data_IF_265385901773
#
_entry.id   IF_265385901773
#
_cell.length_a   1.000
_cell.length_b   1.000
_cell.length_c   1.000
_cell.angle_alpha   90.00
_cell.angle_beta   90.00
_cell.angle_gamma   90.00
#
_symmetry.space_group_name_H-M   'P 1'
#
loop_
_entity.id
_entity.type
_entity.pdbx_description
1 polymer ?
#
# COMPACT_ATOMS: atom_id res chain seq x y z
N UNK A 1 1.75 3.59 -42.94
CA UNK A 1 1.54 3.11 -41.94
C UNK A 1 0.53 3.78 -41.37
N UNK A 2 -0.15 2.85 -40.18
CA UNK A 2 -1.56 3.18 -39.98
C UNK A 2 -1.67 4.45 -39.42
N UNK A 3 -2.57 4.80 -39.33
CA UNK A 3 -2.77 6.23 -38.23
C UNK A 3 -2.61 6.08 -36.54
N UNK A 4 -2.01 6.56 -35.92
CA UNK A 4 -1.68 6.35 -34.97
C UNK A 4 -3.30 6.55 -33.72
N UNK A 5 -4.20 7.40 -34.36
CA UNK A 5 -5.62 6.87 -34.41
C UNK A 5 -6.05 5.83 -34.07
N UNK A 6 -5.78 4.89 -34.48
CA UNK A 6 -6.53 3.72 -35.07
C UNK A 6 -5.73 2.31 -34.16
N UNK A 7 -5.28 2.90 -33.35
CA UNK A 7 -4.30 1.58 -32.45
C UNK A 7 -5.06 2.24 -31.02
N UNK A 8 -5.45 0.59 -30.65
CA UNK A 8 -6.28 1.03 -29.49
C UNK A 8 -5.23 1.49 -28.21
N UNK A 9 -6.18 2.23 -27.39
CA UNK A 9 -5.27 2.87 -26.22
C UNK A 9 -5.11 1.40 -25.09
N UNK A 10 -3.80 1.68 -24.33
CA UNK A 10 -3.79 0.58 -23.48
C UNK A 10 -4.81 0.31 -22.63
N UNK A 11 -4.75 -1.54 -22.41
CA UNK A 11 -5.91 -1.55 -21.44
C UNK A 11 -6.19 -1.40 -20.01
N UNK A 12 -7.14 -1.39 -19.81
CA UNK A 12 -7.38 -0.94 -17.73
C UNK A 12 -6.55 -1.95 -17.24
N UNK A 13 -6.12 -1.43 -16.12
CA UNK A 13 -5.07 -2.25 -15.49
C UNK A 13 -5.38 -3.36 -14.58
N UNK A 14 -5.62 -4.80 -14.84
CA UNK A 14 -5.58 -5.76 -14.02
C UNK A 14 -4.94 -5.88 -12.78
N UNK A 15 -6.11 -6.34 -11.43
CA UNK A 15 -5.23 -7.42 -10.25
C UNK A 15 -3.93 -7.38 -10.44
N UNK A 16 -3.54 -8.45 -11.46
CA UNK A 16 -2.42 -9.11 -11.28
C UNK A 16 -1.35 -7.71 -11.37
N UNK A 17 -1.47 -6.87 -12.74
CA UNK A 17 -0.79 -5.81 -13.05
C UNK A 17 -0.31 -4.87 -11.63
N UNK A 18 -1.38 -4.55 -10.75
CA UNK A 18 -0.78 -3.74 -9.76
C UNK A 18 -0.83 -4.20 -8.04
N UNK A 19 -1.53 -5.08 -8.36
CA UNK A 19 -1.59 -5.86 -7.12
C UNK A 19 0.00 -6.37 -6.01
N UNK A 20 0.64 -6.91 -6.87
CA UNK A 20 2.02 -7.46 -6.06
C UNK A 20 2.73 -6.30 -6.04
N UNK A 21 2.76 -5.03 -6.49
CA UNK A 21 3.59 -3.99 -6.46
C UNK A 21 2.91 -3.83 -5.11
N UNK A 22 1.95 -2.89 -4.76
CA UNK A 22 1.38 -2.09 -3.89
C UNK A 22 1.38 -2.52 -2.07
N UNK A 23 1.64 -4.42 -2.53
CA UNK A 23 1.56 -5.44 -1.66
C UNK A 23 2.97 -5.00 -1.37
N UNK A 24 3.78 -5.49 -2.18
CA UNK A 24 5.58 -4.99 -1.81
C UNK A 24 5.80 -4.14 -1.07
N UNK A 25 5.16 -2.96 -1.34
CA UNK A 25 5.26 -1.49 -0.91
C UNK A 25 4.62 -1.40 0.06
N UNK A 26 3.47 -1.63 0.39
CA UNK A 26 2.75 -1.91 1.93
C UNK A 26 3.57 -2.66 3.42
N UNK A 27 4.17 -4.10 2.85
CA UNK A 27 4.76 -4.82 3.50
C UNK A 27 6.54 -4.05 3.63
N UNK A 28 7.12 -3.95 2.90
CA UNK A 28 8.27 -3.09 2.96
C UNK A 28 8.44 -2.30 3.76
N UNK A 29 7.47 -0.98 4.00
CA UNK A 29 7.35 -0.19 4.82
C UNK A 29 7.46 -0.69 6.11
N UNK A 30 6.36 -2.06 6.44
CA UNK A 30 6.03 -2.19 7.64
C UNK A 30 7.36 -2.86 8.35
N UNK A 31 8.03 -3.47 7.18
CA UNK A 31 9.38 -3.84 7.56
C UNK A 31 10.43 -2.88 8.69
N UNK A 32 10.00 -1.61 8.23
CA UNK A 32 10.85 -0.26 8.83
C UNK A 32 9.70 0.67 9.61
N UNK A 33 9.02 0.12 9.57
CA UNK A 33 8.00 0.70 11.21
C UNK A 33 8.52 0.64 12.48
N UNK A 34 8.54 1.46 12.99
CA UNK A 34 8.76 1.54 14.56
C UNK A 34 10.66 1.97 14.77
N UNK A 35 10.80 2.56 14.22
CA UNK A 35 12.88 2.12 13.70
C UNK A 35 12.95 3.43 13.71
N UNK A 36 12.05 4.49 13.97
CA UNK A 36 13.09 5.98 13.78
C UNK A 36 13.94 6.44 14.87
N UNK A 37 14.92 7.03 14.02
CA UNK A 37 16.52 7.50 15.26
C UNK A 37 15.88 8.24 15.76
N UNK A 38 15.27 9.69 15.56
CA UNK A 38 14.75 10.40 16.62
C UNK A 38 13.40 9.94 16.99
N UNK A 39 12.96 10.77 18.42
CA UNK A 39 11.82 10.33 18.93
C UNK A 39 10.70 11.08 18.86
N UNK A 40 11.36 12.66 18.39
CA UNK A 40 10.79 13.42 17.42
C UNK A 40 9.92 13.19 15.98
N UNK A 41 10.12 12.06 15.62
CA UNK A 41 10.00 11.55 14.33
C UNK A 41 8.51 10.63 14.83
N UNK A 42 8.41 10.15 15.50
CA UNK A 42 7.61 8.98 15.58
C UNK A 42 6.02 9.08 15.73
N UNK A 43 5.82 10.68 16.20
CA UNK A 43 4.43 10.77 15.49
C UNK A 43 4.07 11.34 14.59
N UNK A 44 4.85 11.76 13.88
CA UNK A 44 4.62 11.99 12.14
C UNK A 44 4.86 10.32 11.71
N UNK A 45 5.48 9.47 11.78
CA UNK A 45 5.24 8.34 11.50
C UNK A 45 4.13 7.27 11.75
N UNK A 46 3.05 8.08 13.00
CA UNK A 46 2.37 7.04 13.27
C UNK A 46 0.82 7.75 12.50
N UNK A 47 1.08 9.19 12.26
CA UNK A 47 0.44 9.87 11.63
C UNK A 47 0.52 9.73 10.17
N UNK A 48 1.78 9.32 9.48
CA UNK A 48 1.68 8.85 8.25
C UNK A 48 1.06 7.33 7.99
N UNK A 49 1.76 6.57 8.68
CA UNK A 49 0.65 5.22 8.51
C UNK A 49 -0.70 5.18 8.36
N UNK A 50 -1.88 6.02 9.71
CA UNK A 50 -2.72 6.07 9.57
C UNK A 50 -3.66 6.44 8.75
N UNK A 51 -2.62 7.81 7.59
CA UNK A 51 -3.05 8.23 6.71
C UNK A 51 -3.16 7.43 5.47
N UNK A 52 -1.64 6.82 5.45
CA UNK A 52 -1.33 5.77 4.59
C UNK A 52 -2.17 4.94 4.31
N UNK A 53 -2.56 3.86 4.97
CA UNK A 53 -3.85 3.17 5.12
C UNK A 53 -5.07 3.58 5.07
N UNK A 54 -5.32 5.03 5.51
CA UNK A 54 -6.87 5.36 5.37
C UNK A 54 -6.77 5.35 3.68
N UNK A 55 -5.83 5.68 2.96
CA UNK A 55 -5.63 6.48 1.44
C UNK A 55 -5.82 5.28 0.79
N UNK A 56 -5.07 3.91 1.00
CA UNK A 56 -5.38 2.65 0.14
C UNK A 56 -6.56 2.29 -0.57
N UNK A 57 -7.53 2.60 0.02
CA UNK A 57 -9.15 1.91 -0.60
C UNK A 57 -9.82 3.00 -1.61
N UNK A 58 -9.42 4.15 -1.45
CA UNK A 58 -9.81 5.31 -2.39
C UNK A 58 -8.78 5.31 -3.81
N UNK A 59 -7.84 4.99 -3.46
CA UNK A 59 -6.70 4.84 -4.71
C UNK A 59 -6.53 3.13 -5.64
N UNK A 60 -6.90 2.77 -5.29
CA UNK A 60 -6.95 1.48 -5.40
C UNK A 60 -8.06 1.20 -6.84
N UNK A 61 -7.35 0.74 -8.22
CA UNK A 61 -8.40 1.08 -9.85
C UNK A 61 -9.14 -0.18 -9.99
N UNK A 62 -9.06 -0.92 -8.81
CA UNK A 62 -10.33 -1.79 -8.65
C UNK A 62 -11.66 -1.99 -7.89
N UNK A 63 -12.74 -1.56 -8.40
CA UNK A 63 -14.18 -1.09 -7.45
C UNK A 63 -14.67 -2.34 -6.68
N UNK A 64 -13.95 -3.58 -6.78
CA UNK A 64 -14.26 -4.35 -6.02
C UNK A 64 -13.58 -4.42 -5.01
N UNK A 65 -11.89 -3.92 -5.26
CA UNK A 65 -11.30 -4.20 -4.14
C UNK A 65 -11.48 -2.95 -2.77
N UNK A 66 -11.82 -1.89 -3.56
CA UNK A 66 -12.31 -0.67 -2.99
C UNK A 66 -13.53 -0.91 -2.11
N UNK A 67 -14.37 -1.89 -2.62
CA UNK A 67 -15.53 -2.24 -1.25
C UNK A 67 -15.12 -3.05 -0.51
N UNK A 68 -14.65 -4.08 -0.70
CA UNK A 68 -13.73 -5.10 -0.22
C UNK A 68 -12.75 -3.87 1.08
N UNK A 69 -12.09 -2.93 0.74
CA UNK A 69 -11.54 -2.17 1.98
C UNK A 69 -12.00 -1.60 2.54
N UNK A 70 -13.13 -0.90 2.14
CA UNK A 70 -14.09 -0.34 2.59
C UNK A 70 -14.61 -0.95 4.09
N UNK A 71 -15.27 -2.16 3.67
CA UNK A 71 -15.51 -3.38 4.53
C UNK A 71 -14.19 -3.32 5.75
N UNK A 72 -13.21 -3.81 5.06
CA UNK A 72 -11.97 -4.11 6.11
C UNK A 72 -11.90 -3.13 7.06
N UNK A 73 -11.39 -1.68 6.83
CA UNK A 73 -11.08 -0.67 7.28
C UNK A 73 -12.17 -0.18 8.26
N UNK A 74 -13.21 -0.85 8.28
CA UNK A 74 -14.40 -0.14 9.01
C UNK A 74 -14.74 -0.80 9.86
N UNK A 75 -14.00 -2.35 9.77
CA UNK A 75 -14.18 -3.71 11.15
C UNK A 75 -12.70 -3.66 11.68
N UNK A 76 -11.49 -3.51 10.96
CA UNK A 76 -10.42 -3.20 11.72
C UNK A 76 -10.02 -1.33 11.78
N UNK A 77 -10.28 -0.84 12.45
CA UNK A 77 -9.70 0.58 12.74
C UNK A 77 -8.28 0.92 12.89
N UNK A 78 -7.57 1.24 12.21
CA UNK A 78 -5.94 1.65 12.43
C UNK A 78 -5.96 2.71 13.67
N UNK A 79 -6.97 3.64 14.41
CA UNK A 79 -6.89 4.42 15.00
C UNK A 79 -6.00 3.97 16.35
N UNK A 80 -6.32 2.30 16.43
CA UNK A 80 -4.90 2.15 17.65
C UNK A 80 -3.61 2.47 17.69
N UNK A 81 -3.36 3.00 16.34
CA UNK A 81 -1.74 3.43 16.20
C UNK A 81 -1.33 4.56 16.85
N UNK A 82 -2.58 5.41 17.41
CA UNK A 82 -2.49 6.76 17.78
C UNK A 82 -2.42 6.67 19.38
N UNK A 83 -2.73 5.64 20.25
CA UNK A 83 -2.47 5.18 21.80
C UNK A 83 -1.07 3.92 21.96
N UNK A 84 -1.10 3.25 21.04
CA UNK A 84 -0.37 1.88 21.04
C UNK A 84 1.77 2.29 21.49
N UNK A 85 2.35 1.68 22.60
CA UNK A 85 3.55 1.71 22.48
C UNK A 85 3.72 1.62 21.13
N UNK A 86 5.03 2.84 21.13
CA UNK A 86 5.95 2.87 19.94
C UNK A 86 6.37 1.44 19.63
N UNK A 87 7.25 0.55 20.35
CA UNK A 87 8.04 -0.50 20.15
C UNK A 87 6.89 -1.70 19.78
N UNK A 88 5.80 -1.29 19.90
CA UNK A 88 4.78 -2.67 19.59
C UNK A 88 4.15 -2.08 18.47
N UNK A 89 4.32 -0.87 17.34
CA UNK A 89 4.05 -0.45 16.36
C UNK A 89 4.30 -0.86 14.82
N UNK A 90 5.38 -1.66 14.89
CA UNK A 90 5.91 -2.61 13.58
C UNK A 90 4.92 -4.17 13.65
N UNK A 91 5.04 -4.56 14.87
CA UNK A 91 4.58 -6.03 15.09
C UNK A 91 2.78 -5.87 14.45
N UNK A 92 2.24 -4.78 15.37
CA UNK A 92 0.97 -4.52 14.93
C UNK A 92 0.33 -3.69 13.41
N UNK A 93 1.35 -3.18 12.46
CA UNK A 93 1.17 -2.59 11.20
C UNK A 93 1.55 -4.22 10.75
N UNK A 94 2.57 -5.11 10.86
CA UNK A 94 2.98 -6.51 10.07
C UNK A 94 1.46 -7.11 10.19
N UNK A 95 0.84 -7.23 11.23
CA UNK A 95 0.13 -8.05 11.74
C UNK A 95 -1.31 -7.74 10.70
N UNK A 96 -1.58 -6.37 10.75
CA UNK A 96 -2.83 -6.07 10.11
C UNK A 96 -2.76 -6.10 8.88
N UNK A 97 -1.58 -5.64 7.82
CA UNK A 97 -1.43 -5.77 6.73
C UNK A 97 -1.09 -7.56 6.16
N UNK A 98 -0.84 -8.46 7.12
CA UNK A 98 -0.89 -9.41 6.74
C UNK A 98 -2.48 -10.57 6.91
N UNK A 99 -3.34 -9.60 8.14
CA UNK A 99 -4.84 -10.06 7.82
C UNK A 99 -5.31 -9.88 7.29
N UNK A 100 -5.27 -8.61 6.49
CA UNK A 100 -5.73 -8.49 4.98
C UNK A 100 -5.41 -9.00 3.63
N UNK A 101 -3.77 -9.23 4.11
CA UNK A 101 -3.94 -9.64 2.61
C UNK A 101 -3.94 -11.33 2.75
N UNK A 102 -4.57 -11.79 3.90
CA UNK A 102 -4.95 -13.36 4.35
C UNK A 102 -6.27 -13.10 3.80
N UNK A 103 -7.12 -12.50 3.86
CA UNK A 103 -8.64 -12.02 3.68
C UNK A 103 -8.87 -12.24 2.29
N UNK A 104 -7.88 -11.42 1.57
CA UNK A 104 -7.59 -11.16 0.13
C UNK A 104 -7.36 -12.81 -0.33
N UNK A 105 -6.22 -13.55 -0.26
CA UNK A 105 -5.89 -14.81 -0.70
C UNK A 105 -6.94 -15.28 -0.44
N UNK A 106 -7.92 -15.51 0.91
CA UNK A 106 -9.07 -16.71 1.06
C UNK A 106 -9.78 -16.21 0.06
N UNK A 107 -10.34 -14.90 -0.47
CA UNK A 107 -11.15 -14.84 -1.71
C UNK A 107 -10.93 -14.98 -2.84
N UNK A 108 -9.83 -15.50 -3.27
CA UNK A 108 -9.14 -15.93 -4.46
C UNK A 108 -8.87 -17.45 -4.22
N UNK A 109 -8.88 -17.90 -3.06
CA UNK A 109 -8.46 -19.17 -3.01
C UNK A 109 -7.16 -19.56 -3.63
N UNK A 110 -6.45 -18.56 -2.94
CA UNK A 110 -4.51 -18.45 -3.28
C UNK A 110 -4.22 -19.11 -1.58
N UNK A 111 -2.91 -19.45 -1.69
CA UNK A 111 -2.08 -20.15 -0.57
C UNK A 111 -1.74 -19.42 0.40
N UNK A 112 -1.73 -19.85 1.55
CA UNK A 112 -1.49 -18.87 3.09
C UNK A 112 -0.25 -18.55 2.83
N UNK A 113 0.24 -17.59 3.13
CA UNK A 113 1.60 -17.13 3.21
C UNK A 113 1.45 -17.01 5.19
N UNK A 114 2.27 -18.07 5.91
CA UNK A 114 2.37 -18.08 7.17
C UNK A 114 3.19 -15.90 7.78
N UNK A 115 2.63 -15.83 8.63
CA UNK A 115 2.89 -14.64 9.21
C UNK A 115 4.81 -14.23 9.96
N UNK A 116 5.88 -15.55 10.12
CA UNK A 116 6.38 -15.65 10.09
C UNK A 116 7.67 -15.60 9.22
N UNK A 117 6.80 -15.82 8.05
CA UNK A 117 7.98 -15.65 6.07
C UNK A 117 7.82 -14.07 5.96
N UNK A 118 7.03 -12.88 6.47
CA UNK A 118 7.23 -11.90 6.21
C UNK A 118 8.13 -11.36 6.19
N UNK A 119 9.32 -11.32 6.56
CA UNK A 119 10.13 -10.72 6.44
C UNK A 119 11.48 -11.31 5.86
N UNK A 120 11.45 -12.69 5.61
CA UNK A 120 12.08 -13.41 4.77
C UNK A 120 11.68 -13.07 3.26
N UNK A 121 10.62 -12.71 3.19
CA UNK A 121 9.69 -12.21 1.66
C UNK A 121 10.04 -10.67 1.80
N UNK A 122 9.69 -10.19 2.46
CA UNK A 122 9.37 -8.44 2.34
C UNK A 122 10.58 -7.37 2.82
N UNK A 123 11.85 -8.36 3.72
CA UNK A 123 12.70 -7.41 4.66
C UNK A 123 14.29 -6.95 3.32
N UNK A 124 13.82 -7.58 2.42
CA UNK A 124 14.97 -7.09 1.09
C UNK A 124 14.80 -6.46 -0.47
N UNK A 125 13.42 -6.17 -0.01
CA UNK A 125 12.82 -5.40 -1.29
C UNK A 125 13.47 -4.02 -1.55
N UNK A 126 13.35 -3.45 -3.14
CA UNK A 126 13.57 -2.14 -3.21
C UNK A 126 12.31 -1.47 -3.03
N UNK A 127 11.71 -1.38 -2.33
CA UNK A 127 10.47 -0.28 -1.96
C UNK A 127 10.68 0.75 -3.09
N UNK A 128 11.50 1.45 -3.26
CA UNK A 128 11.01 2.60 -4.75
C UNK A 128 10.90 2.32 -5.54
N UNK A 129 11.73 0.78 -5.94
CA UNK A 129 11.82 -0.14 -7.46
C UNK A 129 10.39 0.11 -7.23
N UNK A 130 9.37 -0.71 -6.52
CA UNK A 130 8.42 -1.23 -6.23
C UNK A 130 7.29 -0.06 -6.45
N UNK A 131 7.43 1.01 -5.31
CA UNK A 131 6.47 2.10 -5.98
C UNK A 131 7.14 2.60 -7.38
N UNK A 132 8.04 2.91 -7.91
CA UNK A 132 7.85 3.32 -8.89
C UNK A 132 7.11 2.46 -9.83
N UNK A 133 6.65 1.19 -10.05
CA UNK A 133 6.39 -0.04 -11.35
C UNK A 133 4.96 0.17 -10.22
N UNK A 134 4.63 0.43 -9.54
CA UNK A 134 3.08 0.36 -9.05
C UNK A 134 2.83 2.03 -10.06
N UNK A 135 3.38 3.39 -9.66
CA UNK A 135 2.94 4.28 -9.75
C UNK A 135 2.45 4.43 -11.53
N UNK A 136 4.07 3.46 -12.40
CA UNK A 136 3.55 3.12 -13.81
C UNK A 136 2.55 3.30 -14.50
N UNK A 137 1.82 1.94 -13.28
CA UNK A 137 0.69 1.30 -13.88
C UNK A 137 -0.84 2.52 -13.33
N UNK A 138 -0.86 3.10 -11.98
CA UNK A 138 -1.37 3.95 -11.53
C UNK A 138 -1.69 5.20 -12.23
N UNK A 139 -0.56 5.57 -13.55
CA UNK A 139 -1.27 6.82 -14.03
C UNK A 139 -1.89 6.33 -15.19
N UNK A 140 -2.04 5.14 -15.60
CA UNK A 140 -2.68 4.61 -16.79
C UNK A 140 -4.44 4.19 -16.35
N UNK A 141 -4.60 3.76 -15.30
CA UNK A 141 -5.75 4.20 -14.59
C UNK A 141 -6.36 5.29 -14.33
N UNK A 142 -5.67 6.21 -13.45
CA UNK A 142 -5.81 7.81 -13.95
C UNK A 142 -6.12 8.46 -14.57
N UNK A 143 -5.82 7.69 -16.01
CA UNK A 143 -5.73 8.29 -17.46
C UNK A 143 -7.22 8.19 -17.88
N UNK A 144 -7.66 7.02 -17.50
CA UNK A 144 -8.73 5.86 -18.09
C UNK A 144 -10.04 6.43 -16.97
N UNK A 145 -9.63 7.34 -15.91
CA UNK A 145 -10.28 8.20 -15.03
C UNK A 145 -11.00 6.61 -13.92
N UNK A 146 -10.57 5.54 -13.51
CA UNK A 146 -10.53 4.79 -12.94
C UNK A 146 -10.24 4.69 -11.96
N UNK A 147 -9.06 5.67 -11.18
CA UNK A 147 -8.91 6.66 -9.84
C UNK A 147 -9.22 7.94 -10.23
N UNK A 148 -9.47 8.37 -9.26
CA UNK A 148 -9.05 10.41 -9.20
C UNK A 148 -7.92 10.32 -8.61
N UNK A 149 -7.24 11.14 -9.13
CA UNK A 149 -5.61 11.80 -9.17
C UNK A 149 -5.42 12.31 -7.54
N UNK A 150 -7.01 12.99 -6.85
CA UNK A 150 -6.83 13.30 -5.89
C UNK A 150 -6.60 11.98 -4.83
N UNK A 151 -7.11 10.66 -4.67
CA UNK A 151 -7.06 9.75 -4.07
C UNK A 151 -5.49 9.63 -4.37
N UNK A 152 -4.95 9.56 -5.29
CA UNK A 152 -3.97 9.08 -5.86
C UNK A 152 -2.64 9.99 -4.92
N UNK A 153 -2.96 11.04 -5.14
CA UNK A 153 -1.82 12.15 -4.51
C UNK A 153 -1.97 11.95 -2.88
N UNK A 154 -3.38 11.68 -2.63
CA UNK A 154 -3.50 11.82 -0.95
C UNK A 154 -2.45 10.72 -0.21
N UNK A 155 -2.16 9.03 -1.12
CA UNK A 155 -1.56 8.05 -0.82
C UNK A 155 0.00 8.29 -0.79
N UNK A 156 0.45 8.99 -2.32
CA UNK A 156 1.80 9.36 -2.48
C UNK A 156 2.47 10.23 -1.48
N UNK A 157 1.49 11.31 -1.24
CA UNK A 157 1.88 12.13 0.23
C UNK A 157 2.80 11.38 1.41
N UNK A 158 1.92 10.28 2.11
CA UNK A 158 1.72 9.59 3.25
C UNK A 158 2.90 8.52 2.87
N UNK A 159 3.03 8.10 1.26
CA UNK A 159 3.98 6.99 1.49
C UNK A 159 5.74 8.25 1.36
N UNK A 160 5.35 9.14 0.43
CA UNK A 160 6.46 9.76 0.71
C UNK A 160 7.38 10.50 2.23
N UNK A 161 6.60 10.75 3.07
CA UNK A 161 6.30 10.86 4.48
C UNK A 161 7.33 9.95 5.15
N UNK A 162 6.55 8.71 5.02
CA UNK A 162 7.06 7.18 5.76
C UNK A 162 8.70 7.13 4.95
N UNK A 163 8.58 7.39 3.59
CA UNK A 163 10.07 7.35 2.98
C UNK A 163 11.08 8.01 3.17
N UNK A 164 10.80 9.05 3.31
CA UNK A 164 11.69 10.24 4.22
C UNK A 164 11.93 9.84 5.57
N UNK A 165 11.13 10.02 6.53
CA UNK A 165 11.59 9.40 8.00
C UNK A 165 12.22 7.95 7.82
N UNK A 166 12.31 6.99 6.88
CA UNK A 166 13.18 5.90 7.01
C UNK A 166 14.36 5.92 5.65
N UNK A 167 14.71 7.33 5.68
CA UNK A 167 15.79 7.79 4.78
C UNK A 167 15.80 6.93 3.59
N UNK A 168 15.04 6.69 2.62
CA UNK A 168 14.34 6.00 1.35
C UNK A 168 14.27 7.05 0.06
N UNK A 169 14.22 8.74 0.92
CA UNK A 169 14.47 9.30 -0.42
C UNK A 169 15.56 10.22 -0.06
#
# INVERSE_FOLDING_TARGET
MPCSCKIPGPAYPENREWGPFVWSVLHGLAEKAGKVVFALYESDERRAWIQLLKAIGPMLPCSECREHYKTWITAHPVQALETMPYESMKEWIRLWLWELHQDVNRRLDKAILPHTELSAQYLGINITMQFKLFELIEKRAIQQQGVPIQAWMTFVKHFRTLASVYGMT
#
